data_IF_345590018865
#
_entry.id   IF_345590018865
#
_cell.length_a   1.000
_cell.length_b   1.000
_cell.length_c   1.000
_cell.angle_alpha   90.00
_cell.angle_beta   90.00
_cell.angle_gamma   90.00
#
_symmetry.space_group_name_H-M   'P 1'
#
loop_
_entity.id
_entity.type
_entity.pdbx_description
1 polymer ?
#
# COMPACT_ATOMS: atom_id res chain seq x y z
N UNK A 1 31.66 3.30 34.58
CA UNK A 1 31.08 3.51 36.05
C UNK A 1 29.73 3.45 36.41
N UNK A 2 29.46 3.79 35.12
CA UNK A 2 27.48 3.53 35.40
C UNK A 2 26.94 2.14 34.77
N UNK A 3 27.18 1.33 34.53
CA UNK A 3 26.78 0.18 34.16
C UNK A 3 26.68 -0.51 35.48
N UNK A 4 27.72 -0.82 36.50
CA UNK A 4 27.41 -1.20 37.97
C UNK A 4 26.58 -0.88 39.23
N UNK A 5 25.25 -0.49 39.01
CA UNK A 5 24.58 0.17 39.55
C UNK A 5 23.01 -0.01 39.12
N UNK A 6 23.04 -0.88 37.73
CA UNK A 6 21.62 -1.49 37.30
C UNK A 6 21.31 -2.72 37.53
N UNK A 7 20.10 -3.38 38.13
CA UNK A 7 20.01 -4.76 38.11
C UNK A 7 20.07 -5.58 36.78
N UNK A 8 20.39 -6.93 37.09
CA UNK A 8 21.14 -7.70 35.85
C UNK A 8 19.67 -7.67 34.75
N UNK A 9 18.67 -7.84 35.03
CA UNK A 9 17.67 -7.90 34.13
C UNK A 9 17.29 -6.88 33.46
N UNK A 10 17.31 -5.26 34.44
CA UNK A 10 17.23 -4.22 33.15
C UNK A 10 18.63 -3.65 32.52
N UNK A 11 19.50 -4.74 32.88
CA UNK A 11 20.73 -4.41 31.79
C UNK A 11 20.61 -5.57 30.59
N UNK A 12 20.00 -6.61 30.79
CA UNK A 12 19.62 -7.09 29.61
C UNK A 12 18.13 -6.53 28.90
N UNK A 13 17.52 -5.95 29.56
CA UNK A 13 16.28 -5.28 28.94
C UNK A 13 16.61 -4.55 27.66
N UNK A 14 17.32 -3.49 28.38
CA UNK A 14 18.19 -2.54 27.41
C UNK A 14 18.80 -2.71 26.85
N UNK A 15 20.10 -3.61 27.00
CA UNK A 15 20.93 -4.50 25.91
C UNK A 15 20.09 -4.98 24.60
N UNK A 16 18.61 -5.42 24.80
CA UNK A 16 17.48 -6.33 24.27
C UNK A 16 17.23 -4.59 23.29
N UNK A 17 16.44 -3.75 23.71
CA UNK A 17 16.23 -2.63 23.14
C UNK A 17 17.08 -1.50 22.37
N UNK A 18 18.59 -1.56 22.73
CA UNK A 18 19.25 -1.52 21.87
C UNK A 18 19.86 -2.06 20.48
N UNK A 19 19.54 -3.05 20.42
CA UNK A 19 20.29 -4.05 19.32
C UNK A 19 18.49 -3.92 18.35
N UNK A 20 17.58 -3.22 19.07
CA UNK A 20 16.50 -3.05 17.74
C UNK A 20 16.68 -1.60 16.80
N UNK A 21 18.26 -1.46 16.77
CA UNK A 21 17.91 0.00 16.16
C UNK A 21 17.80 -0.26 14.50
N UNK A 22 16.59 -0.38 13.92
CA UNK A 22 16.11 -0.94 12.71
C UNK A 22 16.74 0.42 11.68
N UNK A 23 17.41 0.00 10.61
CA UNK A 23 17.41 1.17 9.52
C UNK A 23 15.97 1.43 9.21
N UNK A 24 15.49 2.56 9.40
CA UNK A 24 14.49 3.13 8.87
C UNK A 24 14.37 3.73 7.57
N UNK A 25 13.84 3.24 6.51
CA UNK A 25 13.69 3.39 4.77
C UNK A 25 12.93 4.62 5.26
N UNK A 26 12.97 5.76 4.53
CA UNK A 26 12.11 6.68 4.20
C UNK A 26 11.41 6.39 2.51
N UNK A 27 10.44 5.22 2.83
CA UNK A 27 9.55 5.04 1.59
C UNK A 27 8.40 6.15 1.79
N UNK A 28 7.92 6.49 1.36
CA UNK A 28 6.67 7.30 0.34
C UNK A 28 5.50 7.13 -0.51
N UNK A 29 4.57 6.07 0.68
CA UNK A 29 3.49 5.31 0.28
C UNK A 29 2.39 6.66 -0.15
N UNK A 30 2.28 6.14 -1.33
CA UNK A 30 0.66 7.06 -1.41
C UNK A 30 0.01 7.38 -0.53
N UNK A 31 -0.39 8.83 0.25
CA UNK A 31 -0.83 9.06 1.43
C UNK A 31 -2.25 9.53 0.88
N UNK A 32 -3.46 9.00 1.36
CA UNK A 32 -5.24 9.13 1.34
C UNK A 32 -5.55 9.63 2.56
N UNK A 33 -6.21 10.87 2.29
CA UNK A 33 -7.25 10.96 3.22
C UNK A 33 -8.79 11.15 3.05
N UNK A 34 -8.65 10.10 1.53
CA UNK A 34 -10.27 9.37 1.51
C UNK A 34 -9.98 7.92 1.68
N UNK A 35 -9.53 7.18 2.11
CA UNK A 35 -8.88 5.68 2.40
C UNK A 35 -10.06 5.14 2.47
N UNK A 36 -11.03 5.67 3.57
CA UNK A 36 -12.51 4.64 4.03
C UNK A 36 -13.25 4.26 2.45
N UNK A 37 -12.92 5.15 1.79
CA UNK A 37 -13.85 4.36 0.54
C UNK A 37 -13.50 3.69 -0.89
N UNK A 38 -12.14 3.15 -0.36
CA UNK A 38 -11.29 2.02 -1.04
C UNK A 38 -10.62 1.30 0.02
N UNK A 39 -11.81 0.18 0.48
CA UNK A 39 -11.09 -0.37 1.41
C UNK A 39 -10.06 -1.46 0.60
N UNK A 40 -10.51 -2.43 -0.39
CA UNK A 40 -9.60 -3.20 -1.19
C UNK A 40 -8.16 -2.69 -1.47
N UNK A 41 -8.02 -1.41 -1.90
CA UNK A 41 -6.75 -0.89 -1.70
C UNK A 41 -5.80 -0.78 -0.69
N UNK A 42 -6.56 -0.57 0.55
CA UNK A 42 -5.97 -0.84 1.85
C UNK A 42 -5.47 -2.20 2.48
N UNK A 43 -6.90 -3.06 2.44
CA UNK A 43 -6.58 -4.41 2.98
C UNK A 43 -6.87 -5.16 2.05
N UNK A 44 -6.40 -6.46 1.93
CA UNK A 44 -7.12 -7.59 0.73
C UNK A 44 -8.27 -7.97 1.97
N UNK A 45 -8.16 -8.27 2.94
CA UNK A 45 -9.34 -8.30 3.55
C UNK A 45 -10.91 -8.09 3.80
N UNK A 46 -10.65 -7.16 2.96
CA UNK A 46 -11.74 -5.95 2.28
C UNK A 46 -13.19 -6.84 1.64
N UNK A 47 -11.75 -7.40 0.79
CA UNK A 47 -12.42 -8.37 -0.44
C UNK A 47 -13.96 -8.55 0.05
N UNK A 48 -15.26 -8.35 -0.59
CA UNK A 48 -16.20 -9.29 -0.39
C UNK A 48 -17.36 -8.77 0.65
N UNK A 49 -16.50 -7.84 1.92
CA UNK A 49 -17.10 -7.24 2.63
C UNK A 49 -18.46 -6.81 2.64
N UNK A 50 -18.82 -6.52 1.42
CA UNK A 50 -20.41 -6.11 1.04
C UNK A 50 -21.25 -6.70 0.70
N UNK A 51 -20.65 -8.06 0.53
CA UNK A 51 -21.54 -9.50 0.58
C UNK A 51 -21.96 -9.55 -1.00
N UNK A 52 -22.04 -8.27 -1.64
CA UNK A 52 -22.52 -8.39 -3.13
C UNK A 52 -21.77 -8.22 -3.99
N UNK A 53 -21.24 -8.23 -5.23
CA UNK A 53 -20.27 -7.97 -6.15
C UNK A 53 -20.76 -6.48 -6.47
N UNK A 54 -19.14 -5.53 -6.13
CA UNK A 54 -19.54 -4.35 -5.87
C UNK A 54 -18.19 -4.23 -6.90
N UNK A 55 -19.11 -2.99 -7.59
CA UNK A 55 -17.84 -2.62 -8.93
C UNK A 55 -17.71 -0.85 -8.50
N UNK A 56 -16.34 -0.05 -8.14
CA UNK A 56 -15.97 1.16 -7.68
C UNK A 56 -14.77 1.89 -8.43
N UNK A 57 -14.88 3.28 -8.63
CA UNK A 57 -13.83 3.80 -9.25
C UNK A 57 -13.69 4.87 -8.44
N UNK A 58 -12.26 5.52 -8.10
CA UNK A 58 -11.72 6.66 -7.69
C UNK A 58 -10.92 7.38 -7.96
N UNK A 59 -11.30 8.78 -8.15
CA UNK A 59 -10.45 9.71 -8.82
C UNK A 59 -9.86 10.98 -7.98
N UNK A 60 -8.61 11.20 -7.65
CA UNK A 60 -8.25 12.54 -7.45
C UNK A 60 -6.96 13.28 -7.85
N UNK A 61 -7.77 14.79 -7.78
CA UNK A 61 -6.41 15.55 -8.37
C UNK A 61 -6.49 16.74 -6.95
N UNK A 62 -5.13 16.73 -6.65
CA UNK A 62 -4.83 17.90 -5.86
C UNK A 62 -4.12 18.75 -6.14
N UNK A 63 -4.04 20.02 -5.61
CA UNK A 63 -3.06 21.31 -5.59
C UNK A 63 -3.10 21.61 -7.51
N UNK A 64 -4.58 21.58 -7.68
CA UNK A 64 -4.98 22.10 -9.20
C UNK A 64 -4.33 23.28 -9.39
N UNK A 65 -3.26 23.19 -10.75
CA UNK A 65 -3.02 24.83 -11.11
C UNK A 65 -1.70 24.75 -10.71
N UNK A 66 -1.01 23.57 -10.07
CA UNK A 66 0.77 23.39 -9.75
C UNK A 66 1.12 22.27 -10.72
N UNK A 67 2.49 22.93 -11.67
CA UNK A 67 2.97 21.36 -12.08
C UNK A 67 3.72 20.32 -11.78
N UNK A 68 3.15 19.23 -12.09
CA UNK A 68 3.44 17.70 -11.46
C UNK A 68 2.55 17.84 -10.05
N UNK A 69 1.63 18.34 -10.02
CA UNK A 69 0.90 18.33 -8.72
C UNK A 69 0.05 16.90 -8.89
N UNK A 70 -0.26 16.24 -7.73
CA UNK A 70 -0.55 15.06 -7.39
C UNK A 70 -1.84 14.62 -8.17
N UNK A 71 -1.78 13.35 -8.66
CA UNK A 71 -3.11 12.60 -9.39
C UNK A 71 -3.45 11.11 -9.02
N UNK A 72 -4.29 10.85 -8.45
CA UNK A 72 -4.71 9.50 -8.37
C UNK A 72 -5.74 8.75 -9.12
N UNK A 73 -6.00 7.65 -9.44
CA UNK A 73 -7.10 7.42 -9.69
C UNK A 73 -7.07 5.05 -9.35
N UNK A 74 -8.17 4.79 -9.10
CA UNK A 74 -8.18 3.87 -9.33
C UNK A 74 -9.64 2.82 -9.55
N UNK A 75 -9.47 1.60 -9.82
CA UNK A 75 -11.03 0.70 -10.30
C UNK A 75 -11.03 -0.80 -9.39
N UNK A 76 -11.56 -0.86 -9.05
CA UNK A 76 -11.94 -1.67 -7.76
C UNK A 76 -13.18 -2.89 -8.06
N UNK A 77 -13.15 -4.43 -8.53
CA UNK A 77 -14.46 -4.90 -8.33
C UNK A 77 -13.83 -5.81 -7.52
N UNK A 78 -15.02 -6.14 -6.47
CA UNK A 78 -14.67 -7.23 -5.50
C UNK A 78 -16.19 -7.94 -5.01
N UNK A 79 -16.36 -9.69 -4.10
CA UNK A 79 -17.77 -9.85 -4.31
C UNK A 79 -17.10 -11.16 -3.94
N UNK A 80 -18.40 -11.56 -3.09
CA UNK A 80 -18.08 -13.15 -2.36
C UNK A 80 -18.24 -14.14 -3.38
N UNK A 81 -18.00 -15.68 -3.05
CA UNK A 81 -18.21 -17.10 -3.56
C UNK A 81 -18.27 -18.04 -2.54
N UNK A 82 -18.40 -18.97 -2.53
CA UNK A 82 -18.76 -20.04 -2.18
C UNK A 82 -19.53 -20.18 -0.37
N UNK A 83 -20.56 -19.27 -0.80
CA UNK A 83 -21.80 -18.68 0.73
C UNK A 83 -21.24 -18.35 1.41
N UNK A 84 -20.87 -16.85 0.64
CA UNK A 84 -20.12 -15.62 1.42
C UNK A 84 -18.69 -16.12 2.28
N UNK A 85 -18.44 -17.06 2.51
CA UNK A 85 -17.12 -17.87 3.32
C UNK A 85 -15.70 -17.18 2.63
N UNK A 86 -16.08 -16.85 1.15
CA UNK A 86 -14.72 -16.51 0.42
C UNK A 86 -15.20 -14.99 -0.09
N UNK A 87 -14.43 -13.89 0.10
CA UNK A 87 -13.89 -12.59 -0.81
C UNK A 87 -13.13 -12.85 -1.89
N UNK A 88 -13.49 -12.62 -3.03
CA UNK A 88 -12.27 -12.11 -4.31
C UNK A 88 -12.48 -10.74 -4.63
N UNK A 89 -11.55 -10.22 -4.79
CA UNK A 89 -11.34 -8.87 -5.69
C UNK A 89 -9.99 -8.85 -6.65
N UNK A 90 -10.01 -7.92 -7.15
CA UNK A 90 -9.46 -6.59 -8.47
C UNK A 90 -9.09 -5.52 -8.08
N UNK A 91 -8.38 -4.61 -7.63
CA UNK A 91 -7.59 -3.78 -8.22
C UNK A 91 -6.76 -3.48 -9.07
N UNK A 92 -7.13 -2.46 -9.99
CA UNK A 92 -6.09 -1.14 -10.67
C UNK A 92 -6.03 0.19 -9.97
N UNK A 93 -4.63 0.67 -9.38
CA UNK A 93 -4.66 1.53 -9.34
C UNK A 93 -3.48 2.63 -10.12
N UNK A 94 -3.58 3.79 -10.09
CA UNK A 94 -2.55 4.05 -11.02
C UNK A 94 -2.48 6.12 -10.47
N UNK A 95 -1.28 6.34 -9.65
CA UNK A 95 -0.88 7.03 -8.93
C UNK A 95 0.35 7.98 -9.74
N UNK A 96 0.22 9.16 -9.27
CA UNK A 96 1.44 10.31 -10.39
C UNK A 96 1.57 11.38 -9.48
N UNK A 97 2.96 11.54 -9.27
CA UNK A 97 3.76 12.81 -8.69
C UNK A 97 4.52 13.63 -8.72
N UNK A 98 4.57 14.39 -9.56
CA UNK A 98 5.74 15.02 -10.48
C UNK A 98 6.25 14.21 -11.75
N UNK A 99 7.65 13.83 -11.24
CA UNK A 99 8.01 13.19 -12.55
C UNK A 99 7.75 11.70 -12.71
N UNK A 100 7.11 11.63 -11.34
CA UNK A 100 7.41 9.58 -10.61
C UNK A 100 5.65 9.34 -11.01
N UNK A 101 5.49 7.85 -11.28
CA UNK A 101 4.45 7.41 -11.31
C UNK A 101 4.30 5.92 -11.41
N UNK A 102 3.15 5.44 -10.85
CA UNK A 102 3.33 4.30 -9.76
C UNK A 102 1.70 3.62 -10.22
N UNK A 103 1.92 2.76 -11.60
CA UNK A 103 0.41 1.55 -11.92
C UNK A 103 0.83 0.27 -11.02
N UNK A 104 -0.34 0.02 -10.09
CA UNK A 104 -0.38 -1.07 -9.72
C UNK A 104 -1.23 -1.91 -9.74
N UNK A 105 -1.30 -3.53 -10.15
CA UNK A 105 -2.40 -4.54 -10.09
C UNK A 105 -2.49 -5.11 -9.28
N UNK A 106 -3.73 -5.59 -8.51
CA UNK A 106 -3.84 -6.36 -7.08
C UNK A 106 -4.69 -7.54 -7.85
N UNK A 107 -4.48 -8.88 -7.30
CA UNK A 107 -5.93 -9.92 -6.96
C UNK A 107 -5.93 -10.44 -5.59
N UNK A 108 -6.77 -10.26 -4.74
CA UNK A 108 -7.09 -10.19 -3.69
C UNK A 108 -8.49 -11.59 -3.29
N UNK A 109 -7.80 -12.65 -2.03
CA UNK A 109 -8.39 -13.32 -1.53
C UNK A 109 -8.64 -13.42 0.02
N UNK A 110 -10.10 -12.87 0.14
CA UNK A 110 -10.36 -13.23 1.50
C UNK A 110 -10.94 -13.92 2.04
N UNK A 111 -10.16 -15.16 2.98
CA UNK A 111 -11.52 -16.02 4.31
C UNK A 111 -12.15 -15.33 5.03
N UNK A 112 -13.58 -15.49 5.08
CA UNK A 112 -14.30 -15.19 5.75
C UNK A 112 -14.88 -16.22 7.01
N UNK A 113 -14.33 -15.82 8.52
CA UNK A 113 -14.99 -16.68 9.42
C UNK A 113 -15.85 -15.51 9.74
N UNK A 114 -17.21 -16.39 9.93
CA UNK A 114 -18.56 -16.14 10.72
C UNK A 114 -17.86 -16.18 11.98
N UNK A 115 -18.07 -15.30 13.39
CA UNK A 115 -17.69 -14.89 14.56
C UNK A 115 -18.79 -14.99 15.49
N UNK A 116 -19.66 -15.93 15.56
CA UNK A 116 -21.64 -15.27 16.36
C UNK A 116 -22.48 -15.68 15.73
N UNK A 117 -23.58 -15.57 16.32
CA UNK A 117 -24.84 -15.18 15.36
C UNK A 117 -25.48 -14.83 14.68
N UNK A 118 -24.94 -13.56 14.69
CA UNK A 118 -25.45 -12.08 14.06
C UNK A 118 -24.52 -11.53 13.13
N UNK A 119 -24.01 -12.20 11.84
CA UNK A 119 -23.33 -12.16 10.84
C UNK A 119 -22.29 -11.35 11.12
N UNK A 120 -21.50 -11.33 12.20
CA UNK A 120 -20.09 -10.81 12.13
C UNK A 120 -19.11 -11.44 11.88
N UNK A 121 -18.65 -11.14 10.74
CA UNK A 121 -16.90 -11.89 10.10
C UNK A 121 -15.58 -11.55 10.07
N UNK A 122 -14.79 -12.30 10.91
CA UNK A 122 -13.09 -12.07 11.09
C UNK A 122 -12.49 -12.72 9.70
N UNK A 123 -12.53 -11.59 8.95
CA UNK A 123 -11.65 -11.53 7.21
C UNK A 123 -10.08 -12.20 7.73
N UNK A 124 -9.86 -12.44 7.09
CA UNK A 124 -8.04 -12.76 6.42
C UNK A 124 -8.16 -13.01 5.29
N UNK A 125 -7.04 -11.73 4.79
CA UNK A 125 -7.03 -11.13 3.57
C UNK A 125 -5.51 -11.37 3.02
N UNK A 126 -5.36 -11.83 1.55
CA UNK A 126 -4.08 -12.41 0.87
C UNK A 126 -4.22 -11.48 -0.32
N UNK A 127 -3.33 -10.85 -0.74
CA UNK A 127 -3.59 -10.25 -2.46
C UNK A 127 -2.06 -10.42 -2.53
N UNK A 128 -1.75 -10.90 -3.82
CA UNK A 128 -0.36 -10.72 -5.22
C UNK A 128 -1.02 -9.80 -5.82
N UNK A 129 0.28 -9.14 -6.68
CA UNK A 129 -0.17 -8.34 -7.35
C UNK A 129 1.46 -8.21 -8.10
N UNK A 130 1.52 -6.82 -8.86
CA UNK A 130 2.64 -6.10 -9.83
C UNK A 130 2.59 -4.76 -9.75
N UNK A 131 3.74 -3.78 -9.32
CA UNK A 131 3.76 -2.57 -9.49
C UNK A 131 4.82 -2.46 -10.40
N UNK A 132 4.10 -1.62 -11.39
CA UNK A 132 5.18 -1.24 -11.96
C UNK A 132 5.47 0.96 -11.63
N UNK A 133 6.57 1.47 -11.07
CA UNK A 133 7.00 2.45 -11.15
C UNK A 133 7.91 3.23 -12.05
N UNK A 134 7.38 4.52 -12.51
CA UNK A 134 8.14 4.98 -13.55
C UNK A 134 8.67 6.42 -13.04
N UNK A 135 9.55 6.66 -13.50
CA UNK A 135 10.46 7.83 -13.66
C UNK A 135 10.72 8.69 -14.99
N UNK A 136 10.68 9.55 -15.00
CA UNK A 136 9.94 10.55 -16.20
C UNK A 136 11.39 11.36 -16.28
N UNK A 137 12.55 11.24 -16.46
CA UNK A 137 13.68 12.17 -16.18
C UNK A 137 13.99 13.57 -17.42
N UNK A 138 12.96 13.56 -18.14
CA UNK A 138 12.90 14.55 -19.29
C UNK A 138 11.87 16.01 -18.20
N UNK A 139 10.74 15.06 -17.43
CA UNK A 139 10.54 16.55 -16.16
C UNK A 139 11.02 17.19 -15.17
N UNK A 140 12.71 16.36 -14.87
CA UNK A 140 13.44 16.92 -14.06
C UNK A 140 14.51 17.87 -14.22
N UNK A 141 14.48 19.05 -13.43
CA UNK A 141 15.50 19.90 -14.08
C UNK A 141 16.84 19.87 -13.05
N UNK A 142 17.83 19.56 -14.01
CA UNK A 142 19.11 19.24 -13.27
C UNK A 142 19.43 20.58 -13.02
N UNK A 143 20.27 20.83 -11.55
CA UNK A 143 21.19 21.87 -11.37
C UNK A 143 21.88 22.24 -11.70
N UNK A 144 22.38 20.59 -12.60
CA UNK A 144 24.44 21.18 -13.01
C UNK A 144 23.95 19.96 -14.42
N UNK A 145 24.17 21.21 -15.72
CA UNK A 145 23.82 20.28 -16.92
C UNK A 145 24.89 19.52 -17.03
N UNK A 146 24.74 18.49 -17.82
CA UNK A 146 25.16 16.96 -17.72
C UNK A 146 25.74 15.90 -16.70
N UNK A 147 24.35 16.38 -15.92
CA UNK A 147 24.43 15.03 -14.87
C UNK A 147 23.95 13.44 -15.31
N UNK A 148 24.79 12.77 -15.57
CA UNK A 148 24.66 11.52 -16.24
C UNK A 148 23.31 10.70 -15.17
N UNK A 149 23.21 11.13 -13.81
CA UNK A 149 22.39 10.51 -12.94
C UNK A 149 21.20 10.49 -13.53
N UNK A 150 20.40 11.51 -13.84
CA UNK A 150 19.09 11.71 -14.72
C UNK A 150 18.76 11.22 -15.16
N UNK A 151 17.90 10.39 -16.08
CA UNK A 151 17.90 9.19 -17.48
C UNK A 151 17.08 10.56 -18.27
N UNK A 152 17.65 10.13 -19.28
CA UNK A 152 17.35 11.47 -20.31
C UNK A 152 15.93 10.69 -21.08
N UNK A 153 15.34 9.73 -20.32
CA UNK A 153 13.84 9.63 -20.60
C UNK A 153 12.66 9.13 -19.56
N UNK A 154 11.84 8.11 -19.94
CA UNK A 154 11.38 7.40 -18.77
C UNK A 154 11.72 6.04 -18.63
N UNK A 155 12.37 5.94 -17.46
CA UNK A 155 12.53 4.41 -16.82
C UNK A 155 11.83 3.87 -16.06
N UNK A 156 11.16 2.56 -16.06
CA UNK A 156 10.47 1.94 -15.54
C UNK A 156 10.65 0.41 -14.91
N UNK A 157 10.40 0.20 -13.69
CA UNK A 157 10.39 -1.03 -13.26
C UNK A 157 9.56 -1.64 -12.76
N UNK A 158 9.40 -2.97 -13.41
CA UNK A 158 8.21 -3.63 -12.55
C UNK A 158 8.38 -4.79 -11.51
N UNK A 159 7.94 -5.07 -10.23
CA UNK A 159 7.98 -5.88 -8.85
C UNK A 159 7.08 -6.74 -8.81
N UNK A 160 6.92 -7.97 -8.44
CA UNK A 160 6.09 -8.43 -7.59
C UNK A 160 5.78 -8.14 -6.30
N UNK A 161 4.82 -8.15 -5.93
CA UNK A 161 4.28 -7.66 -4.28
C UNK A 161 3.24 -8.21 -3.95
N UNK A 162 2.97 -8.50 -2.81
CA UNK A 162 2.14 -9.59 -1.85
C UNK A 162 1.82 -8.84 -0.62
N UNK A 163 0.27 -9.19 -0.48
CA UNK A 163 0.01 -8.09 0.75
C UNK A 163 -1.15 -9.14 1.42
N UNK A 164 -1.24 -8.89 3.12
CA UNK A 164 -1.81 -9.72 3.78
C UNK A 164 -2.83 -8.68 5.11
N UNK A 165 -3.70 -8.95 5.83
CA UNK A 165 -4.66 -8.12 6.41
C UNK A 165 -5.36 -9.11 6.80
N UNK A 166 -6.05 -8.39 7.78
CA UNK A 166 -7.37 -8.96 8.93
C UNK A 166 -7.83 -8.24 8.83
N UNK A 167 -9.26 -8.31 9.23
CA UNK A 167 -10.28 -7.05 9.03
C UNK A 167 -11.65 -7.57 10.18
N UNK A 168 -12.03 -6.91 10.55
CA UNK A 168 -13.42 -7.51 11.55
C UNK A 168 -14.50 -6.42 11.52
#
# INVERSE_FOLDING_TARGET
>A
MILSSLNTEKTWLMLFFMLVVLRVNAQQNAQYSQYIFNGLYINPASAGAKEDFYLHSFYRSQWTGVTGAPQSFSVAADGTVNDEKVGVGILLAKDKVGAQSTLAAYANYAYRLQIGTQGQHLSFGLGAGIVQSALDGSKLTAIQSGDNIIPVGTQSTILPDARAGVLY
#
